data_IF_985612534360
#
_entry.id   IF_985612534360
#
_cell.length_a   1.000
_cell.length_b   1.000
_cell.length_c   1.000
_cell.angle_alpha   90.00
_cell.angle_beta   90.00
_cell.angle_gamma   90.00
#
_symmetry.space_group_name_H-M   'P 1'
#
loop_
_entity.id
_entity.type
_entity.pdbx_description
1 polymer ?
#
# COMPACT_ATOMS: atom_id res chain seq x y z
N UNK A 1 17.25 2.15 5.53
CA UNK A 1 17.31 2.40 6.81
C UNK A 1 15.64 3.02 7.05
N UNK A 2 15.44 4.50 6.08
CA UNK A 2 14.20 5.10 5.90
C UNK A 2 13.02 4.56 5.66
N UNK A 3 13.13 3.75 4.26
CA UNK A 3 11.82 2.44 3.92
C UNK A 3 11.15 1.70 5.54
N UNK A 4 12.37 1.59 5.30
CA UNK A 4 11.89 -0.27 6.52
C UNK A 4 11.75 0.41 7.65
N UNK A 5 11.47 1.56 8.14
CA UNK A 5 11.23 2.16 9.74
C UNK A 5 10.27 2.96 9.73
N UNK A 6 9.51 3.12 8.31
CA UNK A 6 8.06 3.66 7.95
C UNK A 6 8.21 5.26 8.15
N UNK A 7 9.22 5.75 7.63
CA UNK A 7 9.56 7.29 7.69
C UNK A 7 9.27 7.80 6.41
N UNK A 8 9.27 6.98 5.36
CA UNK A 8 8.94 7.80 4.17
C UNK A 8 8.07 8.36 3.90
N UNK A 9 7.58 9.69 3.86
CA UNK A 9 6.75 10.62 3.76
C UNK A 9 6.43 10.54 2.03
N UNK A 10 5.32 10.75 1.69
CA UNK A 10 4.79 11.63 0.25
C UNK A 10 3.43 12.24 0.60
N UNK A 11 3.25 13.15 -0.71
CA UNK A 11 2.06 14.11 -1.10
C UNK A 11 1.02 13.77 -1.39
N UNK A 12 0.02 13.27 -0.33
CA UNK A 12 -1.73 12.67 -0.61
C UNK A 12 -1.92 13.64 -1.43
N UNK A 13 -1.99 14.87 -1.61
CA UNK A 13 -2.81 15.88 -2.13
C UNK A 13 -2.40 15.54 -3.87
N UNK A 14 -1.40 14.96 -4.14
CA UNK A 14 -1.02 14.77 -5.51
C UNK A 14 -1.20 13.35 -6.22
N UNK A 15 -2.12 12.98 -4.72
CA UNK A 15 -3.28 11.24 -5.77
C UNK A 15 -4.52 11.72 -5.83
N UNK A 16 -5.09 11.34 -6.88
CA UNK A 16 -6.64 11.10 -7.36
C UNK A 16 -7.27 10.61 -6.33
N UNK A 17 -8.41 11.33 -5.51
CA UNK A 17 -9.29 10.66 -4.70
C UNK A 17 -8.76 9.82 -3.09
N UNK A 18 -7.26 11.28 -2.81
CA UNK A 18 -6.78 11.36 -1.62
C UNK A 18 -7.07 12.38 -1.00
N UNK A 19 -7.07 12.87 0.00
CA UNK A 19 -8.06 14.00 0.50
C UNK A 19 -7.65 15.71 -0.38
N UNK A 20 -8.68 16.04 -0.06
CA UNK A 20 -7.91 17.37 -1.06
C UNK A 20 -7.61 18.95 -0.24
N UNK A 21 -7.92 18.40 1.16
CA UNK A 21 -8.07 20.22 1.59
C UNK A 21 -6.97 19.88 2.85
N UNK A 22 -6.42 18.95 3.61
CA UNK A 22 -5.95 19.72 4.73
C UNK A 22 -5.06 17.99 5.51
N UNK A 23 -4.58 17.79 4.58
CA UNK A 23 -3.55 16.05 5.27
C UNK A 23 -2.88 16.19 3.54
N UNK A 24 -1.36 16.72 3.21
CA UNK A 24 -1.11 16.44 2.30
C UNK A 24 0.27 15.50 2.52
N UNK A 25 0.65 15.62 3.67
CA UNK A 25 1.57 14.56 4.11
C UNK A 25 1.02 13.11 4.79
N UNK A 26 1.89 12.30 4.04
CA UNK A 26 1.29 11.12 4.26
C UNK A 26 2.24 10.29 4.67
N UNK A 27 2.20 9.11 5.52
CA UNK A 27 3.41 8.02 5.56
C UNK A 27 2.92 6.26 4.48
N UNK A 28 4.16 6.23 4.43
CA UNK A 28 4.45 4.52 3.48
C UNK A 28 5.02 3.93 4.51
N UNK A 29 4.00 2.94 4.67
CA UNK A 29 4.53 2.27 5.49
C UNK A 29 4.93 0.55 4.81
N UNK A 30 5.94 -0.51 4.16
CA UNK A 30 6.53 -0.82 3.21
C UNK A 30 5.87 -2.70 3.83
N UNK A 31 4.91 -3.34 3.18
CA UNK A 31 4.78 -4.46 3.06
C UNK A 31 6.35 -5.44 2.54
N UNK A 32 6.54 -5.87 3.86
CA UNK A 32 8.35 -6.59 3.37
C UNK A 32 7.66 -7.94 2.67
N UNK A 33 6.68 -8.80 2.62
CA UNK A 33 6.39 -9.65 1.75
C UNK A 33 6.08 -9.72 0.16
N UNK A 34 5.82 -8.09 0.19
CA UNK A 34 5.48 -7.73 -1.58
C UNK A 34 6.98 -7.56 -1.88
N UNK A 35 8.39 -7.68 -1.43
CA UNK A 35 9.75 -7.33 -2.38
C UNK A 35 9.68 -8.14 -3.06
N UNK A 36 9.97 -7.19 -4.58
CA UNK A 36 9.84 -7.79 -5.70
C UNK A 36 10.91 -7.25 -6.59
N UNK A 37 11.85 -8.18 -6.97
CA UNK A 37 13.06 -7.01 -8.03
C UNK A 37 12.80 -7.27 -9.44
N UNK A 38 12.62 -6.07 -9.88
CA UNK A 38 12.42 -5.55 -11.24
C UNK A 38 13.29 -6.63 -12.00
N UNK A 39 12.87 -7.53 -13.31
CA UNK A 39 13.75 -8.30 -13.97
C UNK A 39 14.19 -7.08 -15.61
N UNK A 40 13.88 -6.11 -15.20
CA UNK A 40 14.43 -5.04 -15.92
C UNK A 40 15.21 -3.93 -15.07
N UNK A 41 16.44 -4.14 -15.12
CA UNK A 41 17.26 -3.38 -14.61
C UNK A 41 18.11 -1.94 -15.88
N UNK A 42 18.19 -0.85 -15.92
CA UNK A 42 19.21 0.17 -16.34
C UNK A 42 20.80 0.23 -16.02
N UNK A 43 20.96 1.22 -16.70
CA UNK A 43 22.56 1.15 -16.36
C UNK A 43 23.11 1.70 -14.95
N UNK A 44 22.03 2.23 -14.29
CA UNK A 44 21.93 2.59 -12.84
C UNK A 44 22.05 1.37 -12.13
N UNK A 45 21.69 0.17 -12.37
CA UNK A 45 21.57 -1.19 -11.36
C UNK A 45 19.83 -1.90 -11.82
N UNK A 46 19.83 -2.51 -10.45
CA UNK A 46 18.76 -3.66 -10.23
C UNK A 46 17.79 -2.73 -9.46
N UNK A 47 16.65 -2.75 -10.06
CA UNK A 47 15.15 -1.97 -9.64
C UNK A 47 14.39 -2.73 -8.65
N UNK A 48 13.97 -2.83 -7.21
CA UNK A 48 13.29 -3.30 -6.44
C UNK A 48 11.83 -2.18 -5.86
N UNK A 49 11.01 -2.99 -5.97
CA UNK A 49 9.50 -2.50 -5.64
C UNK A 49 9.37 -3.07 -4.19
N UNK A 50 8.71 -2.43 -3.29
CA UNK A 50 7.81 -2.71 -2.41
C UNK A 50 6.10 -1.94 -2.43
N UNK A 51 5.46 -2.75 -2.26
CA UNK A 51 3.99 -1.89 -1.67
C UNK A 51 3.77 -1.72 -0.49
N UNK A 52 3.26 -0.75 -0.47
CA UNK A 52 2.89 0.08 1.19
C UNK A 52 1.91 0.43 1.18
N UNK A 53 1.45 0.46 2.78
CA UNK A 53 -0.05 0.58 3.02
C UNK A 53 0.17 2.24 3.21
N UNK A 54 -0.76 3.60 3.41
CA UNK A 54 -1.05 4.12 3.32
C UNK A 54 -1.52 4.94 4.84
N UNK A 55 -0.78 6.07 5.72
CA UNK A 55 -0.78 6.05 6.91
C UNK A 55 -0.90 7.39 7.23
N UNK A 56 -1.92 7.78 7.95
CA UNK A 56 -1.87 9.91 8.59
C UNK A 56 -0.59 9.75 9.16
N UNK A 57 -0.23 11.47 9.24
CA UNK A 57 0.52 12.17 10.18
C UNK A 57 0.56 11.26 11.55
N UNK A 58 -0.68 11.04 12.38
CA UNK A 58 -0.78 10.73 13.78
C UNK A 58 -0.30 9.17 13.65
N UNK A 59 -0.13 7.76 12.82
CA UNK A 59 -0.19 6.59 12.34
C UNK A 59 -1.26 5.89 12.47
N UNK A 60 -2.01 6.52 11.92
CA UNK A 60 -3.14 6.02 12.08
C UNK A 60 -3.15 5.25 10.53
N UNK A 61 -3.97 3.93 10.15
CA UNK A 61 -3.87 3.71 8.87
C UNK A 61 -4.95 4.42 8.01
N UNK A 62 -4.80 4.91 7.03
CA UNK A 62 -5.38 5.81 6.18
C UNK A 62 -7.03 5.28 5.63
N UNK A 63 -7.82 6.34 5.67
CA UNK A 63 -9.33 5.46 5.34
C UNK A 63 -9.68 4.98 4.14
N UNK A 64 -8.94 6.13 3.21
CA UNK A 64 -9.25 6.03 2.10
C UNK A 64 -8.30 5.23 0.94
N UNK A 65 -7.35 4.25 1.79
CA UNK A 65 -5.97 3.53 1.89
C UNK A 65 -6.88 2.30 0.68
N UNK A 66 -7.20 2.08 -0.84
CA UNK A 66 -8.18 0.74 -1.50
C UNK A 66 -7.40 -0.13 -1.04
N UNK A 67 -5.97 -0.65 -0.52
CA UNK A 67 -5.60 -2.02 0.21
C UNK A 67 -5.93 -1.55 1.53
N UNK A 68 -5.98 -0.65 2.45
CA UNK A 68 -6.49 -0.79 3.56
C UNK A 68 -7.96 -1.32 3.79
N UNK A 69 -8.79 -0.45 2.39
CA UNK A 69 -9.91 -1.21 3.10
C UNK A 69 -10.28 -2.60 2.26
N UNK A 70 -9.43 -3.37 1.25
CA UNK A 70 -9.39 -4.85 1.18
C UNK A 70 -9.13 -5.54 2.33
N UNK A 71 -8.25 -5.26 3.22
CA UNK A 71 -8.09 -5.96 4.26
C UNK A 71 -8.80 -5.48 5.97
N UNK A 72 -9.73 -4.67 5.68
CA UNK A 72 -10.61 -4.31 6.48
C UNK A 72 -12.09 -5.40 5.87
N UNK A 73 -12.13 -5.48 4.55
CA UNK A 73 -12.86 -6.37 4.16
C UNK A 73 -12.42 -8.04 4.63
N UNK A 74 -11.69 -8.26 4.37
CA UNK A 74 -10.79 -9.82 4.78
C UNK A 74 -11.33 -9.84 5.87
N UNK A 75 -10.60 -9.37 7.01
CA UNK A 75 -11.31 -9.23 8.60
C UNK A 75 -12.86 -9.29 8.72
N UNK A 76 -13.81 -8.95 7.80
CA UNK A 76 -14.86 -9.11 8.04
C UNK A 76 -15.09 -10.50 7.79
N UNK A 77 -14.99 -10.75 6.92
CA UNK A 77 -14.80 -12.57 6.14
C UNK A 77 -14.53 -13.14 7.31
N UNK A 78 -13.33 -12.54 8.39
CA UNK A 78 -12.84 -14.02 9.16
C UNK A 78 -13.68 -13.99 10.04
N UNK A 79 -14.50 -12.61 10.74
CA UNK A 79 -15.45 -12.94 11.96
C UNK A 79 -16.85 -13.69 11.49
N UNK A 80 -16.94 -13.76 10.27
CA UNK A 80 -17.86 -14.84 9.70
C UNK A 80 -17.44 -15.80 9.64
N UNK A 81 -16.76 -16.62 9.45
CA UNK A 81 -16.03 -17.57 9.93
C UNK A 81 -15.68 -18.28 8.81
N UNK A 82 -15.37 -17.52 7.72
CA UNK A 82 -14.34 -17.70 6.88
C UNK A 82 -13.28 -17.83 6.91
N UNK A 83 -12.09 -18.83 6.42
CA UNK A 83 -10.80 -18.82 6.07
C UNK A 83 -9.93 -17.65 5.48
N UNK A 84 -10.81 -18.19 4.05
CA UNK A 84 -9.46 -17.67 2.90
C UNK A 84 -10.40 -17.27 1.94
N UNK A 85 -10.25 -16.13 1.08
CA UNK A 85 -10.85 -15.88 -0.31
C UNK A 85 -9.51 -15.26 -1.23
N UNK A 86 -9.75 -16.39 -2.60
CA UNK A 86 -8.88 -16.50 -3.51
C UNK A 86 -9.73 -16.08 -4.84
N UNK A 87 -8.73 -15.49 -5.40
CA UNK A 87 -8.90 -14.48 -6.95
C UNK A 87 -8.51 -14.99 -7.72
N UNK A 88 -9.23 -15.39 -9.01
CA UNK A 88 -8.36 -16.06 -10.34
C UNK A 88 -8.78 -14.95 -11.81
N UNK A 89 -7.90 -13.12 -11.39
CA UNK A 89 -7.99 -12.48 -12.21
C UNK A 89 -8.02 -12.93 -13.98
N UNK A 90 -8.43 -12.41 -14.52
CA UNK A 90 -8.59 -13.02 -16.34
C UNK A 90 -8.55 -11.41 -16.92
N UNK A 91 -7.81 -10.89 -16.62
CA UNK A 91 -7.51 -9.50 -17.54
C UNK A 91 -7.19 -9.84 -18.96
N UNK A 92 -8.28 -9.09 -20.08
CA UNK A 92 -7.98 -8.58 -21.03
C UNK A 92 -7.05 -7.68 -21.61
N UNK A 93 -6.26 -7.42 -22.74
CA UNK A 93 -4.98 -6.38 -22.75
C UNK A 93 -5.36 -5.52 -24.35
#
# INVERSE_FOLDING_TARGET
DKVLSNKVMFDGSSIEGFVRINESDMYLYPDLDTWTVFPWGDENGSVAGLICDAYTTEGEPFAGDPRGNLKRALRHMEEVGFKSFNLGPEPEF
#
